data_IF_568791011730
#
_entry.id   IF_568791011730
#
_cell.length_a   1.000
_cell.length_b   1.000
_cell.length_c   1.000
_cell.angle_alpha   90.00
_cell.angle_beta   90.00
_cell.angle_gamma   90.00
#
_symmetry.space_group_name_H-M   'P 1'
#
loop_
_entity.id
_entity.type
_entity.pdbx_description
1 polymer ?
#
# COMPACT_ATOMS: atom_id res chain seq x y z
N UNK A 1 -27.54 27.95 8.22
CA UNK A 1 -27.22 26.10 8.24
C UNK A 1 -27.37 25.61 6.72
N UNK A 2 -26.08 25.78 6.55
CA UNK A 2 -25.74 25.13 4.85
C UNK A 2 -24.46 24.32 5.15
N UNK A 3 -25.00 23.06 6.30
CA UNK A 3 -24.17 21.98 5.87
C UNK A 3 -24.58 20.67 4.61
N UNK A 4 -24.46 20.97 3.05
CA UNK A 4 -24.78 20.10 2.32
C UNK A 4 -23.36 19.63 1.99
N UNK A 5 -23.35 18.48 2.58
CA UNK A 5 -22.27 17.56 1.92
C UNK A 5 -21.98 18.18 0.18
N UNK A 6 -20.79 17.79 0.24
CA UNK A 6 -20.54 18.21 -1.45
C UNK A 6 -20.77 16.36 -1.82
N UNK A 7 -20.91 16.42 -3.01
CA UNK A 7 -21.34 15.14 -3.13
C UNK A 7 -19.77 14.59 -3.99
N UNK A 8 -19.76 13.47 -3.02
CA UNK A 8 -17.80 12.43 -2.76
C UNK A 8 -17.47 12.46 -4.22
N UNK A 9 -16.84 13.51 -5.23
CA UNK A 9 -16.16 12.76 -6.09
C UNK A 9 -14.93 11.53 -5.09
N UNK A 10 -15.22 10.30 -5.72
CA UNK A 10 -14.81 9.04 -5.24
C UNK A 10 -13.21 9.67 -5.39
N UNK A 11 -12.62 9.59 -3.98
CA UNK A 11 -11.87 9.39 -3.52
C UNK A 11 -10.94 8.68 -4.38
N UNK A 12 -9.44 8.80 -4.78
CA UNK A 12 -8.58 7.13 -5.24
C UNK A 12 -8.11 6.83 -4.45
N UNK A 13 -8.07 5.73 -4.18
CA UNK A 13 -8.25 4.50 -3.70
C UNK A 13 -6.23 4.91 -3.04
N UNK A 14 -5.65 5.20 -4.16
CA UNK A 14 -3.94 5.61 -3.71
C UNK A 14 -3.64 6.48 -3.19
N UNK A 15 -4.34 7.40 -2.71
CA UNK A 15 -4.11 8.88 -1.73
C UNK A 15 -4.23 9.94 -3.03
N UNK A 16 -4.34 11.12 -2.49
CA UNK A 16 -3.86 12.44 -3.55
C UNK A 16 -3.35 13.38 -3.10
N UNK A 17 -3.05 14.33 -3.39
CA UNK A 17 -1.86 15.82 -2.72
C UNK A 17 -2.73 16.24 -1.49
N UNK A 18 -1.62 16.41 -0.68
CA UNK A 18 -2.07 16.38 0.80
C UNK A 18 -2.92 15.59 1.54
N UNK A 19 -2.76 14.33 1.31
CA UNK A 19 -3.28 13.32 2.00
C UNK A 19 -2.35 12.12 2.71
N UNK A 20 -2.53 11.94 3.75
CA UNK A 20 -1.35 11.00 4.29
C UNK A 20 -1.37 9.15 4.13
N UNK A 21 -0.39 8.63 3.43
CA UNK A 21 -0.86 7.28 3.08
C UNK A 21 0.15 6.14 4.13
N UNK A 22 -0.59 5.44 4.86
CA UNK A 22 0.04 4.12 5.14
C UNK A 22 -0.13 3.25 4.36
N UNK A 23 1.39 2.44 4.66
CA UNK A 23 1.40 1.56 3.30
C UNK A 23 2.05 0.29 4.43
N UNK A 24 1.22 -0.77 4.26
CA UNK A 24 1.84 -2.31 4.63
C UNK A 24 2.30 -2.94 4.52
N UNK A 25 3.52 -3.41 4.73
CA UNK A 25 4.45 -4.15 3.80
C UNK A 25 4.88 -3.54 2.85
N UNK A 26 5.45 -2.45 3.19
CA UNK A 26 6.20 -1.17 2.58
C UNK A 26 7.44 -1.56 1.98
N UNK A 27 7.99 -2.64 2.26
CA UNK A 27 9.58 -3.19 1.53
C UNK A 27 9.26 -4.09 0.66
N UNK A 28 7.94 -4.23 0.56
CA UNK A 28 7.55 -5.80 -0.86
C UNK A 28 7.01 -5.02 -1.93
N UNK A 29 6.75 -5.98 -2.87
CA UNK A 29 6.55 -5.55 -4.13
C UNK A 29 5.27 -4.18 -4.51
N UNK A 30 4.56 -5.04 -3.61
CA UNK A 30 3.42 -4.26 -3.72
C UNK A 30 3.73 -2.48 -2.92
N UNK A 31 4.14 -3.21 -1.94
CA UNK A 31 4.46 -1.90 -0.54
C UNK A 31 5.55 -0.69 -1.51
N UNK A 32 6.31 -1.00 -1.95
CA UNK A 32 7.74 -0.23 -2.54
C UNK A 32 6.96 0.69 -4.05
N UNK A 33 5.76 -0.10 -4.45
CA UNK A 33 5.34 0.58 -5.72
C UNK A 33 4.15 1.07 -5.42
N UNK A 34 3.24 1.20 -3.96
CA UNK A 34 2.60 1.88 -3.71
C UNK A 34 2.89 3.04 -3.21
N UNK A 35 4.21 3.26 -2.71
CA UNK A 35 4.70 4.32 -1.99
C UNK A 35 5.10 5.33 -3.09
N UNK A 36 6.27 5.09 -4.28
CA UNK A 36 6.26 5.19 -5.32
C UNK A 36 5.15 6.55 -6.14
N UNK A 37 3.99 5.41 -6.08
CA UNK A 37 2.38 5.95 -6.88
C UNK A 37 2.31 6.81 -6.14
N UNK A 38 1.65 6.95 -4.76
CA UNK A 38 1.33 7.75 -3.73
C UNK A 38 2.19 9.27 -3.78
N UNK A 39 3.48 9.03 -3.73
CA UNK A 39 4.64 10.27 -3.43
C UNK A 39 4.56 10.87 -4.79
N UNK A 40 4.41 10.44 -5.74
CA UNK A 40 4.08 10.96 -7.13
C UNK A 40 2.50 11.38 -7.46
N UNK A 41 1.93 11.57 -6.48
CA UNK A 41 0.37 12.07 -6.66
C UNK A 41 0.16 12.95 -5.90
N UNK A 42 1.34 12.97 -5.23
CA UNK A 42 1.42 14.40 -3.70
C UNK A 42 1.22 14.32 -2.48
N UNK A 43 1.29 12.78 -1.99
CA UNK A 43 0.64 12.36 -0.85
C UNK A 43 1.96 12.11 0.28
N UNK A 44 1.86 12.73 1.40
CA UNK A 44 2.68 11.86 2.30
C UNK A 44 2.71 10.49 2.57
N UNK A 45 3.58 10.03 3.21
CA UNK A 45 3.89 7.96 2.88
C UNK A 45 4.17 8.14 4.44
N UNK A 46 3.81 6.87 4.79
CA UNK A 46 3.80 6.31 5.79
C UNK A 46 4.40 4.98 5.98
N UNK A 47 5.86 4.21 5.87
CA UNK A 47 6.20 2.38 5.48
C UNK A 47 5.47 2.03 6.59
N UNK A 48 4.60 0.89 6.98
CA UNK A 48 5.01 0.16 7.90
C UNK A 48 5.80 -1.47 7.79
N UNK A 49 7.27 -1.53 8.38
CA UNK A 49 7.76 -2.61 7.94
C UNK A 49 8.25 -3.34 9.55
N UNK A 50 9.20 -4.38 9.03
CA UNK A 50 9.45 -5.60 10.20
C UNK A 50 10.95 -5.34 10.44
N UNK A 51 11.71 -4.63 9.68
CA UNK A 51 13.24 -5.18 9.89
C UNK A 51 14.54 -3.45 9.60
N UNK A 52 15.05 -3.19 9.97
CA UNK A 52 16.16 -1.96 9.78
C UNK A 52 16.55 -2.32 8.20
N UNK A 53 16.77 -3.54 7.52
CA UNK A 53 16.83 -3.89 5.75
C UNK A 53 15.17 -3.07 5.23
N UNK A 54 14.10 -4.05 5.49
CA UNK A 54 13.39 -3.44 4.89
C UNK A 54 12.76 -1.63 5.09
N UNK A 55 13.19 -1.05 6.54
CA UNK A 55 13.23 0.27 6.47
C UNK A 55 13.58 0.61 5.25
N UNK A 56 15.58 0.51 5.40
CA UNK A 56 16.16 0.88 4.17
C UNK A 56 14.97 1.08 2.77
N UNK A 57 14.49 -0.11 2.49
CA UNK A 57 14.12 -0.39 1.24
C UNK A 57 12.96 0.42 1.18
N UNK A 58 12.09 0.72 2.50
CA UNK A 58 10.70 1.76 2.12
C UNK A 58 11.05 3.27 2.04
N UNK A 59 12.58 3.36 2.73
CA UNK A 59 13.01 5.10 2.34
C UNK A 59 13.46 5.27 0.94
N UNK A 60 13.82 4.28 0.64
CA UNK A 60 14.81 4.37 -1.07
C UNK A 60 13.36 4.61 -1.86
N UNK A 61 12.32 4.02 -1.45
CA UNK A 61 11.05 3.46 -2.13
C UNK A 61 10.07 5.16 -2.32
N UNK A 62 10.66 5.86 -1.31
CA UNK A 62 9.52 6.84 -1.14
C UNK A 62 9.17 7.37 0.05
N UNK A 63 9.05 6.48 0.98
CA UNK A 63 8.47 6.34 2.14
C UNK A 63 9.21 7.69 3.32
N UNK A 64 8.67 8.44 3.46
CA UNK A 64 9.00 9.91 4.17
C UNK A 64 9.19 9.59 5.83
N UNK A 65 7.95 8.76 5.90
CA UNK A 65 8.45 8.00 7.42
C UNK A 65 8.19 6.61 7.78
N UNK A 66 9.04 6.06 8.75
CA UNK A 66 8.53 4.66 8.63
C UNK A 66 8.15 4.01 10.03
N UNK A 67 7.68 3.18 10.66
CA UNK A 67 7.22 2.56 12.09
C UNK A 67 7.82 1.53 11.60
N UNK A 68 7.69 0.27 12.75
CA UNK A 68 7.79 -0.72 13.12
C UNK A 68 6.79 -1.45 13.33
N UNK A 69 6.48 -3.04 12.35
CA UNK A 69 5.27 -3.76 12.62
C UNK A 69 5.04 -4.56 13.95
N UNK A 70 5.80 -4.59 14.59
CA UNK A 70 6.32 -5.31 16.27
C UNK A 70 6.53 -4.37 17.20
N UNK A 71 6.50 -3.26 16.74
CA UNK A 71 6.01 -2.27 18.29
C UNK A 71 4.40 -1.40 18.21
N UNK A 72 4.40 -0.55 19.03
CA UNK A 72 3.35 0.67 19.00
C UNK A 72 3.25 1.47 17.45
N UNK A 73 3.43 0.70 16.30
CA UNK A 73 3.31 1.05 15.31
C UNK A 73 1.97 1.75 14.75
N UNK A 74 0.92 2.17 15.40
CA UNK A 74 -0.48 2.45 15.10
C UNK A 74 -0.73 3.72 16.14
N UNK A 75 -0.84 3.82 17.13
CA UNK A 75 0.18 5.20 18.14
C UNK A 75 1.20 6.07 17.06
N UNK A 76 2.15 5.40 17.03
CA UNK A 76 3.25 6.04 16.18
C UNK A 76 2.93 7.06 14.37
N UNK A 77 2.24 6.45 13.91
CA UNK A 77 1.29 6.01 12.73
C UNK A 77 0.59 7.42 12.96
N UNK A 78 -0.31 7.43 13.92
CA UNK A 78 -1.40 8.49 14.34
C UNK A 78 -0.96 9.83 14.53
N UNK A 79 0.54 9.90 15.58
CA UNK A 79 1.14 10.99 15.53
C UNK A 79 2.23 11.56 14.81
N UNK A 80 2.58 10.92 13.82
CA UNK A 80 3.16 11.23 12.57
C UNK A 80 2.53 11.59 11.33
N UNK A 81 0.62 11.33 11.32
CA UNK A 81 -0.49 11.38 10.43
C UNK A 81 -1.02 12.76 11.18
N UNK A 82 -0.80 13.22 12.42
CA UNK A 82 -1.44 14.58 12.48
C UNK A 82 -2.38 14.18 13.43
N UNK A 83 -2.90 12.83 13.52
CA UNK A 83 -4.09 12.39 14.04
C UNK A 83 -4.96 10.95 13.34
N UNK A 84 -4.35 10.85 12.31
CA UNK A 84 -4.14 9.73 11.83
C UNK A 84 -4.36 9.41 10.20
N UNK A 85 -4.15 8.40 9.60
CA UNK A 85 -4.02 8.43 7.95
C UNK A 85 -5.17 8.50 7.40
N UNK A 86 -5.19 9.30 6.09
CA UNK A 86 -6.23 9.46 5.16
C UNK A 86 -6.78 7.94 4.19
N UNK A 87 -5.29 7.84 4.49
CA UNK A 87 -5.84 6.09 3.58
C UNK A 87 -4.78 5.06 4.33
N UNK A 88 -4.89 3.95 4.23
CA UNK A 88 -4.15 2.48 4.44
C UNK A 88 -4.40 1.71 3.20
N UNK A 89 -3.05 0.85 2.62
CA UNK A 89 -3.08 0.25 1.48
C UNK A 89 -2.73 -0.60 2.46
N UNK A 90 -3.54 -1.88 2.07
CA UNK A 90 -3.31 -2.96 2.99
C UNK A 90 -2.96 -4.41 2.18
N UNK A 91 -2.03 -4.81 1.66
CA UNK A 91 -1.91 -6.09 1.42
C UNK A 91 -1.52 -6.92 2.61
N UNK A 92 -1.69 -7.01 3.18
CA UNK A 92 -1.47 -7.96 4.84
C UNK A 92 -2.45 -8.32 4.94
N UNK A 93 -3.33 -7.43 5.61
CA UNK A 93 -4.48 -8.12 6.13
C UNK A 93 -4.76 -8.55 7.90
N UNK A 94 -4.94 -9.91 8.32
CA UNK A 94 -4.73 -10.32 9.28
C UNK A 94 -5.38 -9.52 10.93
N UNK A 95 -4.83 -10.00 11.68
CA UNK A 95 -4.96 -9.22 13.05
C UNK A 95 -4.39 -7.89 13.46
N UNK A 96 -3.65 -7.25 12.42
CA UNK A 96 -3.40 -6.14 12.78
C UNK A 96 -4.44 -4.80 11.83
N UNK A 97 -5.58 -5.69 11.42
CA UNK A 97 -6.55 -5.24 10.09
C UNK A 97 -7.04 -4.10 11.28
N UNK A 98 -7.66 -4.31 12.60
CA UNK A 98 -8.61 -3.67 13.25
C UNK A 98 -6.84 -2.04 13.38
N UNK A 99 -6.21 -2.78 14.08
CA UNK A 99 -5.24 -1.24 14.31
C UNK A 99 -5.43 -0.57 13.32
N UNK A 100 -5.13 -0.70 12.22
CA UNK A 100 -5.30 -0.53 10.89
C UNK A 100 -6.50 1.04 10.68
N UNK A 101 -7.65 0.24 10.94
CA UNK A 101 -9.02 1.01 11.30
C UNK A 101 -8.94 1.93 11.88
N UNK A 102 -8.21 1.66 13.04
CA UNK A 102 -7.88 2.61 14.01
C UNK A 102 -7.17 3.73 13.80
N UNK A 103 -6.03 3.70 13.07
CA UNK A 103 -4.82 4.73 12.92
C UNK A 103 -5.90 5.88 11.49
N UNK A 104 -6.45 5.51 11.23
CA UNK A 104 -7.30 6.07 10.50
C UNK A 104 -7.71 7.59 10.82
N UNK A 105 -7.98 8.61 9.93
CA UNK A 105 -8.17 9.72 10.26
C UNK A 105 -9.93 9.50 9.69
N UNK A 106 -11.10 10.45 10.62
CA UNK A 106 -12.33 10.61 9.69
C UNK A 106 -12.58 11.10 8.91
N UNK A 107 -13.30 10.15 8.27
CA UNK A 107 -13.35 10.09 6.65
C UNK A 107 -11.88 9.61 6.09
N UNK A 108 -11.32 8.54 6.75
CA UNK A 108 -10.36 8.02 6.04
C UNK A 108 -10.63 6.35 5.50
N UNK A 109 -9.89 6.03 5.05
CA UNK A 109 -10.43 4.80 4.07
C UNK A 109 -8.70 3.85 3.94
N UNK A 110 -9.78 2.26 4.12
CA UNK A 110 -8.54 1.48 4.17
C UNK A 110 -8.94 0.73 2.23
N UNK A 111 -7.95 0.31 1.98
CA UNK A 111 -7.81 -0.14 0.87
C UNK A 111 -7.51 -1.60 0.81
N UNK A 112 -8.39 -2.73 1.10
CA UNK A 112 -7.60 -3.98 1.05
C UNK A 112 -6.96 -4.66 -0.57
N UNK A 113 -5.86 -4.65 -0.69
CA UNK A 113 -5.40 -5.57 -1.90
C UNK A 113 -4.81 -7.10 -1.87
N UNK A 114 -4.71 -7.60 -0.34
CA UNK A 114 -4.45 -9.18 -0.36
C UNK A 114 -4.22 -8.94 1.40
N UNK A 115 -4.07 -10.65 1.68
CA UNK A 115 -3.90 -10.78 2.92
C UNK A 115 -2.84 -12.05 2.87
N UNK A 116 -1.66 -11.50 2.84
CA UNK A 116 -0.07 -11.89 2.88
C UNK A 116 -0.06 -12.47 3.99
N UNK A 117 -1.00 -11.97 5.26
CA UNK A 117 -0.47 -12.71 6.49
C UNK A 117 -1.59 -14.01 6.65
N UNK A 118 -2.32 -14.24 5.65
CA UNK A 118 -2.89 -15.45 5.47
C UNK A 118 -4.04 -16.01 6.67
N UNK A 119 -4.77 -14.97 7.32
CA UNK A 119 -5.63 -14.79 7.33
C UNK A 119 -6.71 -13.63 6.99
N UNK A 120 -7.77 -13.89 6.63
CA UNK A 120 -8.84 -12.83 6.58
C UNK A 120 -9.33 -11.81 7.10
N UNK A 121 -9.23 -10.58 7.55
CA UNK A 121 -9.52 -9.59 9.01
C UNK A 121 -11.11 -9.68 8.75
N UNK A 122 -11.66 -9.96 10.36
CA UNK A 122 -13.30 -9.70 10.43
C UNK A 122 -13.22 -7.93 10.68
N UNK A 123 -14.44 -7.23 10.35
CA UNK A 123 -14.29 -6.00 10.91
C UNK A 123 -15.86 -5.97 11.41
N UNK A 124 -15.72 -5.50 12.52
CA UNK A 124 -16.77 -4.89 13.37
C UNK A 124 -17.06 -3.70 12.79
N UNK A 125 -18.40 -3.16 12.19
CA UNK A 125 -19.10 -2.68 11.09
C UNK A 125 -19.21 -1.17 11.80
N UNK A 126 -19.43 -1.09 13.38
CA UNK A 126 -19.93 -0.24 14.44
C UNK A 126 -18.28 0.80 14.44
N UNK A 127 -17.35 0.18 14.14
CA UNK A 127 -15.91 1.22 13.82
C UNK A 127 -16.46 2.12 12.75
N UNK A 128 -16.70 1.63 11.59
CA UNK A 128 -16.67 2.19 10.45
C UNK A 128 -17.80 3.79 10.56
N UNK A 129 -18.68 3.45 11.19
CA UNK A 129 -19.99 4.70 11.71
C UNK A 129 -18.91 5.83 12.35
N UNK A 130 -18.61 5.35 13.61
CA UNK A 130 -18.08 6.11 14.69
C UNK A 130 -16.95 7.19 14.20
N UNK A 131 -16.34 6.65 13.06
CA UNK A 131 -15.23 7.86 12.33
C UNK A 131 -15.41 8.10 10.87
N UNK A 132 -16.64 7.94 10.37
CA UNK A 132 -17.18 7.87 9.26
C UNK A 132 -16.28 7.15 8.14
N UNK A 133 -15.33 6.13 8.21
CA UNK A 133 -14.34 5.37 7.85
C UNK A 133 -14.77 4.67 6.68
N UNK A 134 -13.96 4.13 5.64
CA UNK A 134 -14.28 3.43 4.51
C UNK A 134 -13.34 2.32 4.70
N UNK A 135 -13.90 0.92 4.43
CA UNK A 135 -12.70 -0.55 3.82
C UNK A 135 -13.62 -0.31 1.99
N UNK A 136 -12.88 -0.73 1.52
CA UNK A 136 -12.48 -0.42 -0.22
C UNK A 136 -12.13 -1.61 -0.32
N UNK A 137 -12.67 -2.69 -1.42
CA UNK A 137 -12.13 -3.86 -2.55
C UNK A 137 -11.24 -3.53 -3.19
N UNK A 138 -9.71 -4.04 -3.50
CA UNK A 138 -8.95 -3.43 -4.41
C UNK A 138 -8.65 -4.88 -5.09
N UNK A 139 -9.95 -5.54 -5.59
CA UNK A 139 -9.50 -6.42 -6.25
C UNK A 139 -9.12 -6.76 -8.07
N UNK A 140 -8.06 -6.01 -8.61
CA UNK A 140 -7.10 -5.71 -9.70
C UNK A 140 -7.61 -6.73 -11.15
N UNK A 141 -7.24 -8.18 -10.67
CA UNK A 141 -7.74 -9.12 -11.53
C UNK A 141 -9.35 -9.24 -12.06
N UNK A 142 -10.19 -9.27 -11.42
CA UNK A 142 -11.42 -9.00 -12.03
C UNK A 142 -12.17 -8.18 -12.62
N UNK A 143 -11.43 -7.02 -11.89
CA UNK A 143 -11.80 -5.52 -12.08
C UNK A 143 -11.87 -4.90 -13.45
N UNK A 144 -9.82 -5.73 -13.86
CA UNK A 144 -9.28 -4.70 -15.25
C UNK A 144 -9.92 -5.90 -15.81
N UNK A 145 -10.41 -7.15 -15.88
CA UNK A 145 -10.96 -8.23 -16.82
C UNK A 145 -12.02 -7.71 -17.38
N UNK A 146 -12.91 -6.90 -16.51
CA UNK A 146 -14.21 -6.40 -17.11
C UNK A 146 -13.99 -5.25 -17.58
N UNK A 147 -12.99 -4.55 -17.67
CA UNK A 147 -12.69 -2.90 -17.84
C UNK A 147 -11.48 -2.74 -18.59
N UNK A 148 -11.25 -3.22 -19.86
CA UNK A 148 -9.98 -3.43 -20.39
C UNK A 148 -9.43 -1.54 -21.00
N UNK A 149 -10.47 -0.97 -20.81
CA UNK A 149 -10.31 0.67 -20.86
C UNK A 149 -9.77 1.54 -19.67
N UNK A 150 -9.72 1.00 -18.68
CA UNK A 150 -9.23 1.17 -17.26
C UNK A 150 -8.17 0.72 -17.40
N UNK A 151 -7.59 -0.60 -17.53
CA UNK A 151 -6.06 -0.78 -17.87
C UNK A 151 -5.49 -0.45 -18.26
N UNK A 152 -6.08 0.45 -19.64
CA UNK A 152 -5.28 1.30 -20.62
C UNK A 152 -4.65 2.62 -20.25
N UNK A 153 -6.07 3.34 -19.62
CA UNK A 153 -5.69 4.72 -18.59
C UNK A 153 -4.64 4.69 -17.64
N UNK A 154 -4.63 3.44 -16.43
CA UNK A 154 -3.82 3.42 -15.67
C UNK A 154 -2.56 3.05 -16.30
N UNK A 155 -2.57 2.48 -17.28
CA UNK A 155 -0.99 1.79 -17.80
C UNK A 155 -0.37 2.86 -18.62
N UNK A 156 -1.24 3.92 -19.01
CA UNK A 156 -0.47 4.84 -19.87
C UNK A 156 -0.33 6.32 -18.58
N UNK A 157 -1.11 6.51 -17.46
CA UNK A 157 -0.96 6.93 -16.29
C UNK A 157 0.59 6.76 -15.46
N UNK A 158 0.61 5.25 -14.94
CA UNK A 158 1.65 4.82 -14.86
C UNK A 158 3.74 4.90 -15.72
N UNK A 159 3.06 4.73 -16.94
CA UNK A 159 4.24 5.11 -18.31
C UNK A 159 4.80 6.26 -17.69
N UNK A 160 3.96 7.50 -17.75
CA UNK A 160 4.15 8.72 -17.74
C UNK A 160 5.42 9.01 -16.39
N UNK A 161 4.85 8.11 -15.43
CA UNK A 161 5.30 8.46 -13.98
C UNK A 161 6.70 7.49 -14.24
N UNK A 162 6.54 6.63 -15.06
CA UNK A 162 7.96 5.36 -15.27
C UNK A 162 9.12 7.18 -15.99
N UNK A 163 8.37 7.43 -17.12
CA UNK A 163 9.48 8.21 -18.02
C UNK A 163 9.59 9.32 -17.07
N UNK A 164 9.10 10.20 -16.29
CA UNK A 164 9.39 11.14 -15.51
C UNK A 164 10.47 11.07 -14.82
N UNK A 165 10.67 9.41 -14.24
CA UNK A 165 11.35 8.70 -13.25
C UNK A 165 10.71 8.78 -11.61
N UNK A 166 9.43 9.01 -11.45
CA UNK A 166 8.93 8.91 -10.45
C UNK A 166 9.01 7.30 -9.74
N UNK A 167 8.71 6.39 -11.10
CA UNK A 167 8.38 4.96 -10.68
C UNK A 167 9.41 4.26 -11.02
N UNK A 168 10.32 3.70 -10.02
CA UNK A 168 11.64 3.09 -10.16
C UNK A 168 11.67 1.80 -9.50
N UNK A 169 11.26 0.74 -9.72
CA UNK A 169 10.34 -0.59 -9.10
C UNK A 169 11.75 -1.20 -8.53
N UNK A 170 12.08 -1.47 -7.20
CA UNK A 170 13.38 -1.50 -6.56
C UNK A 170 13.33 -3.59 -7.26
N UNK A 171 14.21 -3.72 -7.48
CA UNK A 171 15.01 -5.25 -8.03
C UNK A 171 15.37 -5.75 -6.95
N UNK A 172 15.21 -6.45 -5.42
CA UNK A 172 15.58 -6.61 -4.30
C UNK A 172 17.14 -8.10 -4.27
N UNK A 173 15.56 -9.05 -5.85
CA UNK A 173 16.60 -10.29 -6.07
C UNK A 173 16.84 -10.90 -7.42
N UNK A 174 17.86 -11.32 -7.87
CA UNK A 174 17.66 -12.03 -9.28
C UNK A 174 18.04 -13.46 -9.07
N UNK A 175 17.75 -14.31 -9.71
CA UNK A 175 17.59 -15.71 -9.75
C UNK A 175 17.63 -16.30 -11.26
N UNK A 176 18.32 -16.99 -12.10
CA UNK A 176 18.41 -17.72 -13.18
C UNK A 176 16.47 -18.44 -12.96
N UNK A 177 16.43 -19.02 -14.25
CA UNK A 177 15.30 -19.10 -14.37
C UNK A 177 15.20 -20.33 -13.89
N UNK A 178 15.97 -21.50 -13.85
CA UNK A 178 16.19 -22.74 -12.95
C UNK A 178 16.20 -23.13 -11.37
N UNK A 179 16.07 -21.78 -10.52
CA UNK A 179 16.27 -21.74 -9.29
C UNK A 179 14.84 -20.65 -9.24
N UNK A 180 14.03 -20.74 -9.56
CA UNK A 180 12.50 -20.29 -9.72
C UNK A 180 11.84 -20.57 -8.30
N UNK A 181 12.17 -22.17 -8.03
CA UNK A 181 11.63 -22.47 -6.82
C UNK A 181 12.67 -22.18 -5.33
N UNK A 182 13.64 -21.34 -5.33
CA UNK A 182 14.42 -21.15 -4.51
C UNK A 182 13.89 -18.88 -4.51
N UNK A 183 13.63 -18.24 -5.60
CA UNK A 183 13.02 -17.45 -5.32
C UNK A 183 11.41 -17.19 -5.34
N UNK A 184 10.66 -18.21 -5.69
CA UNK A 184 9.32 -18.54 -4.18
C UNK A 184 9.47 -18.61 -3.12
N UNK A 185 10.64 -19.47 -2.41
CA UNK A 185 10.84 -19.62 -0.93
C UNK A 185 10.99 -18.15 -0.41
N UNK A 186 11.61 -18.05 -0.98
CA UNK A 186 11.99 -16.04 -0.64
C UNK A 186 11.00 -15.30 -0.20
N UNK A 187 9.66 -15.29 -1.03
CA UNK A 187 8.69 -14.84 -1.35
C UNK A 187 7.89 -15.36 -0.22
N UNK A 188 7.67 -16.56 -0.10
CA UNK A 188 7.04 -17.22 1.06
C UNK A 188 7.35 -17.12 2.25
N UNK A 189 8.72 -17.12 2.51
CA UNK A 189 9.60 -16.76 3.98
C UNK A 189 9.34 -15.29 4.23
N UNK A 190 8.73 -14.35 3.32
CA UNK A 190 8.64 -13.26 3.69
C UNK A 190 9.98 -12.38 3.44
N UNK A 191 10.89 -13.10 3.08
CA UNK A 191 12.41 -12.39 2.93
C UNK A 191 12.79 -11.54 1.77
N UNK A 192 11.40 -11.35 0.63
CA UNK A 192 11.60 -10.94 -0.51
C UNK A 192 11.69 -9.37 -0.14
N UNK A 193 12.50 -8.27 -0.33
CA UNK A 193 12.13 -6.85 -1.06
C UNK A 193 11.84 -6.19 -2.23
N UNK A 194 11.70 -5.71 -2.48
CA UNK A 194 11.26 -5.04 -4.00
C UNK A 194 10.46 -6.24 -4.82
N UNK A 195 11.04 -6.37 -5.78
CA UNK A 195 10.83 -7.52 -7.14
C UNK A 195 11.66 -8.29 -6.96
N UNK A 196 11.56 -9.86 -7.00
CA UNK A 196 12.04 -10.74 -7.18
C UNK A 196 11.46 -11.12 -8.60
N UNK A 197 13.28 -11.32 -9.69
CA UNK A 197 13.24 -11.18 -10.97
C UNK A 197 14.10 -12.96 -11.25
N UNK A 198 13.63 -13.43 -12.53
CA UNK A 198 14.11 -14.88 -12.97
C UNK A 198 14.80 -13.99 -14.29
N UNK A 199 15.97 -14.20 -14.50
CA UNK A 199 16.66 -14.02 -15.29
C UNK A 199 16.62 -15.40 -16.55
N UNK A 200 15.89 -14.99 -17.28
CA UNK A 200 16.00 -15.42 -18.96
C UNK A 200 17.30 -15.58 -19.73
N UNK A 201 17.85 -16.78 -19.77
CA UNK A 201 18.73 -16.82 -20.72
C UNK A 201 18.49 -16.64 -22.04
N UNK A 202 18.72 -15.43 -23.11
CA UNK A 202 18.97 -15.43 -24.63
C UNK A 202 19.57 -16.21 -25.00
#
# INVERSE_FOLDING_TARGET
MDGVARPSRRRPASGGAGETVLVHGAAGGVGTASLQVAKGLGARTIGVVSSDEKERVAREAGADEVVRSGGPWRDQAKELSGGGADVVLDPVGGDRFTDSLRSLATGGRIVVVGFTEGSIPEVKVNRLLLNNTEVIGAGWGAYAMARPEVCRDIGAALARMIDDGVIRPPVGARFPLEQAAEALKLIEGRGATGKVVLEVAR
#
